data_IF_904115568799
#
_entry.id   IF_904115568799
#
_cell.length_a   1.000
_cell.length_b   1.000
_cell.length_c   1.000
_cell.angle_alpha   90.00
_cell.angle_beta   90.00
_cell.angle_gamma   90.00
#
_symmetry.space_group_name_H-M   'P 1'
#
loop_
_entity.id
_entity.type
_entity.pdbx_description
1 polymer ?
#
# COMPACT_ATOMS: atom_id res chain seq x y z
N UNK A 1 8.21 13.66 17.24
CA UNK A 1 10.10 13.47 16.61
C UNK A 1 10.15 13.80 15.29
N UNK A 2 10.87 14.54 14.39
CA UNK A 2 11.00 14.74 12.99
C UNK A 2 12.33 13.80 12.81
N UNK A 3 11.63 12.66 12.35
CA UNK A 3 12.76 12.01 11.08
C UNK A 3 12.83 12.10 9.78
N UNK A 4 14.13 11.91 9.44
CA UNK A 4 14.67 12.22 8.49
C UNK A 4 14.04 11.82 7.26
N UNK A 5 13.19 12.16 5.83
CA UNK A 5 12.31 11.62 5.29
C UNK A 5 13.09 10.03 4.64
N UNK A 6 12.60 8.73 4.71
CA UNK A 6 13.32 7.92 3.57
C UNK A 6 12.70 8.08 2.37
N UNK A 7 13.49 7.48 1.08
CA UNK A 7 13.35 7.37 -0.47
C UNK A 7 11.91 6.72 -0.46
N UNK A 8 11.47 5.94 0.18
CA UNK A 8 10.04 5.02 0.41
C UNK A 8 9.06 5.91 0.90
N UNK A 9 9.12 6.98 1.84
CA UNK A 9 8.15 7.79 2.22
C UNK A 9 6.64 8.15 1.30
N UNK A 10 5.68 8.17 1.76
CA UNK A 10 4.93 8.32 0.97
C UNK A 10 4.71 10.21 0.39
N UNK A 11 4.64 10.64 -0.94
CA UNK A 11 4.39 11.61 -1.16
C UNK A 11 2.77 12.46 -0.75
N UNK A 12 2.93 13.78 -0.50
CA UNK A 12 1.70 14.06 -0.28
C UNK A 12 0.40 13.82 -1.43
N UNK A 13 0.88 13.87 -2.62
CA UNK A 13 0.28 13.00 -4.00
C UNK A 13 -0.39 11.66 -4.26
N UNK A 14 0.74 10.83 -3.49
CA UNK A 14 0.50 9.84 -3.49
C UNK A 14 -0.45 9.38 -2.14
N UNK A 15 -0.06 9.70 -1.27
CA UNK A 15 -0.90 9.63 0.19
C UNK A 15 -2.99 10.29 -0.52
N UNK A 16 -2.88 11.24 -0.87
CA UNK A 16 -4.23 11.69 -1.72
C UNK A 16 -5.06 10.57 -2.06
N UNK A 17 -4.14 9.67 -3.33
CA UNK A 17 -4.59 8.80 -3.97
C UNK A 17 -4.94 7.53 -2.96
N UNK A 18 -4.15 7.49 -1.67
CA UNK A 18 -4.20 5.94 -1.52
C UNK A 18 -5.07 6.25 -0.20
N UNK A 19 -5.14 7.20 0.42
CA UNK A 19 -5.64 6.94 1.94
C UNK A 19 -7.11 6.60 1.73
N UNK A 20 -7.45 7.19 0.83
CA UNK A 20 -9.36 6.82 0.93
C UNK A 20 -9.20 5.26 1.10
N UNK A 21 -8.62 4.46 0.08
CA UNK A 21 -8.64 3.25 0.43
C UNK A 21 -8.27 2.40 1.72
N UNK A 22 -7.29 3.07 2.20
CA UNK A 22 -6.71 2.50 3.71
C UNK A 22 -7.56 3.08 4.56
N UNK A 23 -8.74 4.08 4.73
CA UNK A 23 -9.33 4.75 5.74
C UNK A 23 -10.86 3.72 5.84
N UNK A 24 -11.34 3.19 4.31
CA UNK A 24 -12.12 1.93 4.30
C UNK A 24 -11.97 1.44 4.87
N UNK A 25 -11.64 1.01 5.99
CA UNK A 25 -11.54 -0.05 7.20
C UNK A 25 -11.53 0.72 8.45
N UNK A 26 -12.57 0.76 9.12
CA UNK A 26 -13.54 1.39 9.77
C UNK A 26 -12.31 2.13 10.97
N UNK A 27 -12.59 3.13 11.42
CA UNK A 27 -12.31 3.98 11.98
C UNK A 27 -12.36 3.89 13.51
N UNK A 28 -13.21 3.22 14.15
CA UNK A 28 -13.40 2.87 15.09
C UNK A 28 -12.51 2.20 16.56
N UNK A 29 -11.66 1.43 15.82
CA UNK A 29 -10.90 0.29 16.23
C UNK A 29 -9.43 1.29 17.18
N UNK A 30 -9.39 1.11 18.17
CA UNK A 30 -9.13 1.93 19.55
C UNK A 30 -7.43 0.99 19.63
N UNK A 31 -7.00 0.91 18.60
CA UNK A 31 -5.29 0.58 18.60
C UNK A 31 -4.89 1.30 17.72
N UNK A 32 -4.85 2.41 16.98
CA UNK A 32 -4.15 3.44 16.14
C UNK A 32 -3.17 4.12 16.59
N UNK A 33 -2.36 3.36 17.26
CA UNK A 33 -1.15 4.31 17.87
C UNK A 33 -0.23 5.24 16.97
N UNK A 34 -0.73 5.09 16.23
CA UNK A 34 0.02 5.14 14.50
C UNK A 34 -0.69 5.59 13.57
N UNK A 35 -0.31 6.92 12.74
CA UNK A 35 -1.04 7.18 11.70
C UNK A 35 -0.73 6.06 10.60
N UNK A 36 -2.22 6.10 9.43
CA UNK A 36 -2.03 5.24 8.73
C UNK A 36 -0.72 5.74 7.65
N UNK A 37 -0.28 7.01 7.09
CA UNK A 37 0.60 7.37 6.66
C UNK A 37 1.89 6.88 7.17
N UNK A 38 2.50 6.56 8.27
CA UNK A 38 3.58 6.03 8.89
C UNK A 38 3.61 4.96 8.54
N UNK A 39 2.40 3.91 8.80
CA UNK A 39 2.28 2.30 8.55
C UNK A 39 2.31 2.29 7.32
N UNK A 40 2.02 2.36 5.96
CA UNK A 40 1.97 2.77 4.93
C UNK A 40 3.47 3.02 4.38
N UNK A 41 4.29 3.99 4.99
CA UNK A 41 5.48 3.97 4.79
C UNK A 41 6.40 3.39 5.38
N UNK A 42 6.33 2.24 6.35
CA UNK A 42 7.04 1.48 6.94
C UNK A 42 6.52 -0.13 5.88
N UNK A 43 5.52 0.26 5.43
CA UNK A 43 5.40 -0.96 4.55
C UNK A 43 5.82 -0.63 3.02
N UNK A 44 5.99 0.52 2.44
CA UNK A 44 6.56 0.49 1.57
C UNK A 44 8.34 0.54 1.59
N UNK A 45 8.53 0.54 3.12
CA UNK A 45 10.12 0.23 3.03
C UNK A 45 10.37 -1.09 2.87
N UNK A 46 9.71 -2.12 3.29
CA UNK A 46 9.83 -3.44 3.54
C UNK A 46 9.99 -3.78 2.06
N UNK A 47 9.12 -3.41 1.31
CA UNK A 47 8.33 -3.95 -0.02
C UNK A 47 9.85 -3.10 -0.92
N UNK A 48 10.20 -1.82 -0.75
CA UNK A 48 11.32 -1.57 -1.42
C UNK A 48 12.92 -2.05 -0.86
N UNK A 49 13.06 -2.27 0.41
CA UNK A 49 14.12 -2.95 0.91
C UNK A 49 14.12 -4.36 0.43
N UNK A 50 13.55 -5.05 0.35
CA UNK A 50 12.87 -6.78 0.53
C UNK A 50 13.42 -6.89 1.74
N UNK A 51 13.52 -6.51 2.83
CA UNK A 51 14.11 -6.60 4.39
C UNK A 51 12.84 -7.62 4.91
N UNK A 52 13.83 -8.43 5.24
CA UNK A 52 12.90 -9.22 6.57
C UNK A 52 12.08 -8.06 7.72
N UNK A 53 10.91 -8.36 8.13
CA UNK A 53 10.14 -7.77 8.99
C UNK A 53 10.73 -6.90 9.96
N UNK A 54 11.75 -8.08 10.51
CA UNK A 54 12.25 -7.70 12.32
C UNK A 54 13.20 -7.01 12.20
N UNK A 55 13.90 -6.52 10.64
CA UNK A 55 15.22 -5.60 10.67
C UNK A 55 14.46 -4.05 10.26
N UNK A 56 13.16 -4.31 10.37
CA UNK A 56 12.70 -2.76 9.98
C UNK A 56 13.08 -1.85 11.00
N UNK A 57 13.84 -0.30 10.72
CA UNK A 57 14.07 0.78 11.56
C UNK A 57 13.10 1.06 12.64
N UNK A 58 13.87 0.89 13.72
CA UNK A 58 13.10 1.35 14.74
C UNK A 58 12.69 2.97 15.34
N UNK A 59 12.72 3.62 14.14
CA UNK A 59 12.29 4.96 13.56
C UNK A 59 11.13 5.03 13.18
N UNK A 60 10.41 3.61 12.51
CA UNK A 60 9.33 3.89 11.80
C UNK A 60 8.05 2.94 12.77
N UNK A 61 6.99 3.14 12.56
CA UNK A 61 6.25 1.99 14.15
C UNK A 61 6.42 0.68 13.90
N UNK A 62 6.53 0.20 14.90
CA UNK A 62 7.15 -1.24 15.34
C UNK A 62 6.45 -2.25 14.10
N UNK A 63 7.68 -2.98 13.94
CA UNK A 63 7.20 -3.89 12.49
C UNK A 63 5.84 -4.96 12.60
N UNK A 64 5.72 -5.47 13.87
CA UNK A 64 4.26 -6.10 14.36
C UNK A 64 2.87 -5.10 13.67
N UNK A 65 3.02 -3.71 14.05
CA UNK A 65 1.99 -2.67 13.86
C UNK A 65 1.76 -2.85 12.15
N UNK A 66 2.97 -2.67 11.87
CA UNK A 66 2.80 -2.61 10.05
C UNK A 66 2.58 -3.82 9.17
N UNK A 67 2.97 -5.04 9.80
CA UNK A 67 3.10 -6.56 9.44
C UNK A 67 1.23 -6.86 9.48
N UNK A 68 0.70 -6.42 10.72
CA UNK A 68 -0.53 -6.82 11.08
C UNK A 68 -1.74 -5.84 10.06
N UNK A 69 -1.82 -4.38 10.23
CA UNK A 69 -2.22 -3.81 9.29
C UNK A 69 -2.17 -4.20 7.54
N UNK A 70 -1.06 -4.32 7.60
CA UNK A 70 -0.94 -4.75 6.06
C UNK A 70 -1.82 -6.10 5.85
N UNK A 71 -1.35 -6.95 6.81
CA UNK A 71 -2.75 -8.16 6.92
C UNK A 71 -4.42 -7.96 6.63
N UNK A 72 -4.56 -6.72 7.04
CA UNK A 72 -6.06 -6.61 6.94
C UNK A 72 -5.89 -5.57 5.99
N UNK A 73 -5.19 -4.98 5.55
CA UNK A 73 -5.29 -4.33 4.15
C UNK A 73 -5.61 -5.04 3.20
N UNK A 74 -4.94 -6.27 3.53
CA UNK A 74 -4.99 -7.48 1.78
C UNK A 74 -6.00 -8.21 2.04
N UNK A 75 -5.95 -8.62 3.24
CA UNK A 75 -7.64 -8.97 3.39
C UNK A 75 -8.64 -8.87 3.01
N UNK A 76 -8.96 -6.92 3.11
CA UNK A 76 -9.86 -6.65 2.61
C UNK A 76 -9.78 -6.25 1.13
N UNK A 77 -8.85 -6.76 0.58
CA UNK A 77 -8.84 -6.49 -1.00
C UNK A 77 -8.18 -4.81 -1.13
N UNK A 78 -7.70 -4.01 -0.52
CA UNK A 78 -7.39 -2.66 -0.49
C UNK A 78 -6.61 -2.19 -1.64
N UNK A 79 -5.62 -3.31 -2.27
CA UNK A 79 -4.54 -2.94 -2.86
C UNK A 79 -5.07 -3.34 -4.25
N UNK A 80 -5.73 -4.33 -4.42
CA UNK A 80 -6.03 -4.66 -5.27
C UNK A 80 -7.73 -3.56 -6.31
N UNK A 81 -8.73 -2.68 -5.11
CA UNK A 81 -9.34 -1.67 -5.54
C UNK A 81 -8.61 -0.72 -5.92
N UNK A 82 -7.67 -0.38 -5.07
CA UNK A 82 -6.89 0.94 -5.63
C UNK A 82 -6.39 0.22 -7.04
N UNK A 83 -5.16 -0.41 -7.33
CA UNK A 83 -4.84 -1.24 -8.71
C UNK A 83 -6.08 -1.28 -9.74
N UNK A 84 -7.04 -0.96 -9.25
CA UNK A 84 -8.48 -1.80 -10.27
C UNK A 84 -8.67 0.13 -10.68
N UNK A 85 -9.48 0.75 -9.41
CA UNK A 85 -9.63 2.33 -9.94
C UNK A 85 -8.68 3.01 -10.58
N UNK A 86 -7.04 2.97 -10.12
CA UNK A 86 -6.16 3.59 -11.33
C UNK A 86 -6.19 3.00 -12.13
N UNK A 87 -6.35 1.93 -12.56
CA UNK A 87 -6.51 0.93 -14.50
C UNK A 87 -7.42 1.62 -15.41
N UNK A 88 -9.02 2.13 -14.39
CA UNK A 88 -9.36 2.62 -15.66
C UNK A 88 -9.45 3.92 -15.35
N UNK A 89 -8.94 4.98 -14.44
CA UNK A 89 -8.78 6.00 -14.71
C UNK A 89 -7.34 6.23 -15.59
N UNK A 90 -6.13 6.04 -15.97
CA UNK A 90 -5.63 5.99 -16.54
C UNK A 90 -6.03 5.83 -18.18
N UNK A 91 -6.95 4.24 -18.21
CA UNK A 91 -7.74 3.85 -19.71
C UNK A 91 -8.33 5.30 -20.35
N UNK A 92 -9.36 5.41 -19.43
CA UNK A 92 -10.19 6.69 -19.71
C UNK A 92 -9.50 7.99 -20.12
N UNK A 93 -8.06 8.27 -19.13
CA UNK A 93 -7.44 9.28 -19.62
C UNK A 93 -6.65 8.99 -21.02
N UNK A 94 -6.52 7.62 -21.49
CA UNK A 94 -6.38 7.57 -22.78
C UNK A 94 -7.23 7.18 -24.19
N UNK A 95 -8.35 7.84 -23.70
CA UNK A 95 -9.65 7.94 -24.56
C UNK A 95 -9.84 6.40 -25.24
N UNK A 96 -9.74 5.66 -23.74
CA UNK A 96 -10.20 4.16 -23.59
C UNK A 96 -11.83 3.86 -23.17
N UNK A 97 -12.01 2.46 -23.42
CA UNK A 97 -13.49 2.15 -22.29
C UNK A 97 -12.20 1.62 -20.97
N UNK A 98 -13.14 2.17 -20.09
CA UNK A 98 -12.51 1.63 -18.50
C UNK A 98 -12.20 0.09 -18.12
N UNK A 99 -13.09 -0.42 -18.64
CA UNK A 99 -12.90 -1.42 -18.52
C UNK A 99 -12.02 -2.46 -20.09
N UNK A 100 -11.18 -3.08 -19.72
CA UNK A 100 -10.37 -3.89 -20.54
C UNK A 100 -11.24 -5.40 -21.64
N UNK A 101 -11.14 -4.91 -22.88
CA UNK A 101 -12.18 -5.96 -23.38
C UNK A 101 -11.24 -7.01 -23.48
N UNK A 102 -10.31 -7.63 -23.01
CA UNK A 102 -9.39 -8.81 -23.05
C UNK A 102 -8.29 -8.71 -22.26
N UNK A 103 -8.13 -9.39 -21.00
CA UNK A 103 -7.13 -10.03 -20.20
C UNK A 103 -6.11 -10.73 -20.68
N UNK A 104 -4.73 -10.39 -20.29
CA UNK A 104 -3.81 -11.68 -20.23
C UNK A 104 -2.70 -11.66 -19.27
N UNK A 105 -3.14 -12.91 -19.30
CA UNK A 105 -2.71 -13.48 -17.27
C UNK A 105 -0.71 -14.06 -18.05
N UNK A 106 0.25 -13.13 -17.57
CA UNK A 106 0.90 -14.04 -17.50
C UNK A 106 1.73 -14.64 -16.57
N UNK A 107 1.84 -16.08 -16.56
CA UNK A 107 1.95 -16.66 -15.29
C UNK A 107 3.16 -17.81 -14.95
N UNK A 108 4.32 -16.56 -15.01
CA UNK A 108 5.90 -17.27 -14.65
C UNK A 108 6.50 -18.68 -12.97
N UNK A 109 6.02 -19.72 -13.45
CA UNK A 109 6.05 -20.33 -12.44
C UNK A 109 7.83 -20.52 -12.00
N UNK A 110 8.53 -20.30 -11.84
CA UNK A 110 10.25 -20.17 -10.90
C UNK A 110 10.27 -21.74 -10.68
N UNK A 111 10.80 -22.45 -11.81
CA UNK A 111 11.04 -23.60 -11.43
C UNK A 111 12.52 -23.59 -10.57
N UNK A 112 12.67 -24.68 -9.92
CA UNK A 112 13.90 -25.14 -8.62
C UNK A 112 15.13 -25.21 -9.17
#
# INVERSE_FOLDING_TARGET
MERTAYPSDVSDEEWALVAPYLTLMSEEAPQREYLLREVLGGLRYIVRAGAPWRLMPNDLPPWHTVYQQTQRWLAAGVFEALVHDLRRLLRMAQGREPEPSAAILDGRTLQP
#
